data_IF_131129834061
#
_entry.id   IF_131129834061
#
_cell.length_a   1.000
_cell.length_b   1.000
_cell.length_c   1.000
_cell.angle_alpha   90.00
_cell.angle_beta   90.00
_cell.angle_gamma   90.00
#
_symmetry.space_group_name_H-M   'P 1'
#
loop_
_entity.id
_entity.type
_entity.pdbx_description
1 polymer ?
#
# COMPACT_ATOMS: atom_id res chain seq x y z
N UNK A 1 66.34 6.12 -22.72
CA UNK A 1 64.68 6.57 -23.00
C UNK A 1 64.08 5.37 -22.78
N UNK A 2 62.63 5.97 -22.25
CA UNK A 2 61.62 5.16 -21.14
C UNK A 2 61.42 3.98 -21.36
N UNK A 3 61.05 3.18 -20.11
CA UNK A 3 60.43 2.35 -20.05
C UNK A 3 59.22 2.06 -20.24
N UNK A 4 58.74 0.77 -20.85
CA UNK A 4 57.55 0.08 -21.12
C UNK A 4 56.73 -0.18 -19.98
N UNK A 5 55.84 0.71 -18.88
CA UNK A 5 55.31 -0.66 -18.58
C UNK A 5 53.74 0.06 -18.22
N UNK A 6 52.88 -0.85 -19.14
CA UNK A 6 51.44 -1.20 -19.41
C UNK A 6 50.80 -2.13 -17.78
N UNK A 7 50.39 -2.02 -16.80
CA UNK A 7 49.87 -2.50 -16.11
C UNK A 7 48.27 -1.39 -16.02
N UNK A 8 47.11 -2.93 -16.13
CA UNK A 8 46.08 -2.88 -15.73
C UNK A 8 45.24 -1.87 -15.09
N UNK A 9 43.70 -1.91 -15.00
CA UNK A 9 43.12 -1.21 -14.90
C UNK A 9 42.28 -2.18 -13.25
N UNK A 10 41.81 -0.68 -12.58
CA UNK A 10 40.92 -1.56 -11.49
C UNK A 10 40.00 -0.07 -11.25
N UNK A 11 38.91 -0.35 -12.48
CA UNK A 11 37.84 0.13 -11.83
C UNK A 11 37.09 -0.76 -10.57
N UNK A 12 37.40 0.21 -9.24
CA UNK A 12 36.54 -0.34 -7.93
C UNK A 12 35.58 0.53 -8.32
N UNK A 13 34.27 0.19 -9.42
CA UNK A 13 32.75 0.75 -9.32
C UNK A 13 32.53 0.38 -7.80
N UNK A 14 32.50 1.12 -7.30
CA UNK A 14 31.72 0.88 -6.09
C UNK A 14 30.15 1.24 -6.19
N UNK A 15 29.68 -0.40 -6.30
CA UNK A 15 28.71 -1.25 -6.76
C UNK A 15 27.76 -0.83 -5.36
N UNK A 16 27.18 0.26 -5.76
CA UNK A 16 25.75 0.66 -5.24
C UNK A 16 24.84 -0.41 -5.12
N UNK A 17 24.23 -1.26 -3.61
CA UNK A 17 22.95 -1.58 -4.00
C UNK A 17 22.03 -1.13 -4.12
N UNK A 18 21.52 -0.98 -5.23
CA UNK A 18 20.53 -0.71 -6.25
C UNK A 18 19.34 -1.56 -5.48
N UNK A 19 19.00 -0.86 -4.49
CA UNK A 19 17.35 -1.77 -3.83
C UNK A 19 16.44 -1.61 -5.29
N UNK A 20 15.82 -3.04 -5.81
CA UNK A 20 14.99 -2.45 -6.17
C UNK A 20 13.66 -1.93 -6.35
N UNK A 21 13.28 -1.17 -6.09
CA UNK A 21 12.19 -0.29 -6.40
C UNK A 21 10.88 -0.52 -7.19
N UNK A 22 9.97 -1.19 -6.90
CA UNK A 22 8.75 -1.81 -7.60
C UNK A 22 7.52 -1.00 -7.28
N UNK A 23 6.59 -1.18 -7.86
CA UNK A 23 5.36 0.27 -7.69
C UNK A 23 4.21 -0.80 -8.50
N UNK A 24 3.66 -0.86 -7.20
CA UNK A 24 2.32 -2.01 -7.82
C UNK A 24 0.60 -1.23 -7.23
N UNK A 25 -0.30 -1.92 -8.19
CA UNK A 25 -1.63 -1.42 -7.71
C UNK A 25 -2.51 -2.56 -7.77
N UNK A 26 -3.36 -2.07 -6.18
CA UNK A 26 -4.07 -3.03 -6.03
C UNK A 26 -5.93 -2.60 -6.35
N UNK A 27 -6.02 -3.89 -7.30
CA UNK A 27 -7.64 -3.98 -7.85
C UNK A 27 -8.44 -3.08 -6.40
N UNK A 28 -9.89 -2.59 -7.44
CA UNK A 28 -10.79 -2.19 -6.22
C UNK A 28 -11.09 -3.26 -6.13
N UNK A 29 -12.14 -3.13 -4.85
CA UNK A 29 -12.94 -3.90 -4.08
C UNK A 29 -14.34 -3.45 -4.15
N UNK A 30 -15.44 -4.26 -4.54
CA UNK A 30 -16.81 -3.90 -3.89
C UNK A 30 -17.04 -4.82 -2.72
N UNK A 31 -17.27 -4.79 -1.42
CA UNK A 31 -17.33 -5.61 -0.30
C UNK A 31 -19.14 -6.47 -0.14
N UNK A 32 -19.56 -5.03 0.21
CA UNK A 32 -20.63 -5.46 0.86
C UNK A 32 -21.55 -4.42 -0.37
N UNK A 33 -22.63 -5.15 -0.76
CA UNK A 33 -23.91 -3.80 -1.44
C UNK A 33 -25.47 -4.40 -0.51
N UNK A 34 -25.97 -3.37 0.51
CA UNK A 34 -27.24 -4.02 0.90
C UNK A 34 -28.46 -3.52 0.25
N UNK A 35 -29.76 -3.84 0.06
CA UNK A 35 -30.88 -3.15 -0.85
C UNK A 35 -30.74 -1.89 -0.09
N UNK A 36 -31.26 -0.80 -0.62
CA UNK A 36 -32.20 0.52 -0.53
C UNK A 36 -33.22 0.22 -0.68
N UNK A 37 -33.99 1.01 0.27
CA UNK A 37 -35.62 0.98 0.20
C UNK A 37 -36.06 1.11 -1.05
N UNK A 38 -37.61 0.29 -1.54
CA UNK A 38 -38.37 1.27 -3.11
C UNK A 38 -38.15 2.44 -3.48
N UNK A 39 -38.74 3.21 -2.07
CA UNK A 39 -38.64 4.74 -2.40
C UNK A 39 -37.63 5.67 -1.77
N UNK A 40 -36.20 5.27 -1.49
CA UNK A 40 -35.16 5.72 -1.22
C UNK A 40 -34.76 6.79 -2.31
N UNK A 41 -34.80 8.09 -1.65
CA UNK A 41 -34.68 9.11 -1.68
C UNK A 41 -33.04 9.47 -2.12
N UNK A 42 -32.41 9.27 -3.13
CA UNK A 42 -30.87 9.35 -3.62
C UNK A 42 -30.06 10.36 -3.37
N UNK A 43 -30.77 12.15 -3.16
CA UNK A 43 -30.17 12.65 -2.58
C UNK A 43 -29.72 12.67 -1.12
N UNK A 44 -30.50 12.09 -0.29
CA UNK A 44 -30.31 11.66 1.54
C UNK A 44 -29.16 10.99 1.70
N UNK A 45 -28.40 9.86 0.48
CA UNK A 45 -27.45 9.01 0.76
C UNK A 45 -25.62 10.22 0.73
N UNK A 46 -25.50 9.76 2.36
CA UNK A 46 -23.92 10.19 2.27
C UNK A 46 -22.80 9.63 1.90
N UNK A 47 -22.20 10.37 1.65
CA UNK A 47 -20.77 9.37 0.98
C UNK A 47 -19.14 9.78 1.99
N UNK A 48 -19.00 8.98 2.76
CA UNK A 48 -18.02 9.23 3.53
C UNK A 48 -16.47 8.69 2.69
N UNK A 49 -15.56 9.18 2.47
CA UNK A 49 -14.31 9.25 1.42
C UNK A 49 -12.98 9.35 2.62
N UNK A 50 -11.83 8.11 2.34
CA UNK A 50 -10.68 8.44 3.00
C UNK A 50 -9.58 8.03 1.98
N UNK A 51 -8.36 9.00 2.19
CA UNK A 51 -7.10 7.94 2.15
C UNK A 51 -6.42 7.67 2.97
N UNK A 52 -6.51 5.84 3.44
CA UNK A 52 -5.49 5.53 4.40
C UNK A 52 -4.21 5.11 4.48
N UNK A 53 -3.21 5.33 3.47
CA UNK A 53 -2.29 5.58 3.30
C UNK A 53 -1.30 5.89 4.44
N UNK A 54 -1.67 6.66 5.17
CA UNK A 54 -1.09 7.10 6.33
C UNK A 54 -1.61 6.32 7.41
N UNK A 55 -2.44 5.58 7.41
CA UNK A 55 -3.14 4.80 8.43
C UNK A 55 -2.71 3.81 8.39
N UNK A 56 -2.54 2.83 7.58
CA UNK A 56 -1.41 1.44 7.29
C UNK A 56 0.04 1.98 7.29
N UNK A 57 0.29 3.21 7.02
CA UNK A 57 1.63 3.55 7.55
C UNK A 57 2.90 2.07 6.31
N UNK A 58 4.25 2.47 7.04
CA UNK A 58 5.40 1.46 6.44
C UNK A 58 5.47 0.19 6.70
N UNK A 59 5.08 -1.03 6.40
CA UNK A 59 5.82 -2.35 6.71
C UNK A 59 6.84 -2.22 6.26
N UNK A 60 7.80 -3.28 7.01
CA UNK A 60 9.10 -4.05 7.20
C UNK A 60 8.77 -4.96 7.10
N UNK A 61 10.70 -6.34 6.73
CA UNK A 61 10.48 -7.38 6.88
C UNK A 61 10.97 -7.94 5.29
N UNK A 62 11.94 -9.42 5.33
CA UNK A 62 12.02 -9.33 4.04
C UNK A 62 11.63 -10.23 3.44
N UNK A 63 10.80 -11.47 4.30
CA UNK A 63 9.80 -12.16 3.99
C UNK A 63 8.50 -11.40 3.14
N UNK A 64 8.10 -12.04 2.33
CA UNK A 64 6.88 -11.49 1.60
C UNK A 64 6.36 -9.85 1.53
N UNK A 65 7.41 -8.98 1.30
CA UNK A 65 7.59 -7.69 1.71
C UNK A 65 6.89 -6.90 0.07
N UNK A 66 7.07 -7.44 -0.66
CA UNK A 66 6.72 -7.03 -1.98
C UNK A 66 5.08 -8.32 -2.35
N UNK A 67 4.95 -9.13 -1.41
CA UNK A 67 3.70 -9.53 -1.74
C UNK A 67 2.27 -9.32 -1.98
N UNK A 68 1.33 -8.69 -3.09
CA UNK A 68 0.20 -8.54 -2.87
C UNK A 68 -0.72 -8.91 -2.26
N UNK A 69 -0.72 -10.58 -1.72
CA UNK A 69 -1.74 -11.25 -0.69
C UNK A 69 -1.25 -10.29 0.93
N UNK A 70 -0.28 -10.11 1.17
CA UNK A 70 0.19 -9.57 2.44
C UNK A 70 -0.27 -7.99 2.27
N UNK A 71 -0.09 -6.95 1.14
CA UNK A 71 -0.22 -5.74 1.13
C UNK A 71 -1.87 -5.39 0.59
N UNK A 72 -2.64 -6.83 0.62
CA UNK A 72 -4.01 -7.16 0.39
C UNK A 72 -4.69 -6.97 1.92
N UNK A 73 -4.02 -7.77 2.61
CA UNK A 73 -3.90 -8.35 4.34
C UNK A 73 -4.36 -6.50 5.24
N UNK A 74 -3.27 -5.91 4.82
CA UNK A 74 -2.62 -4.65 5.49
C UNK A 74 -3.85 -3.47 5.04
N UNK A 75 -4.01 -3.67 4.03
CA UNK A 75 -5.51 -2.65 3.06
C UNK A 75 -6.81 -3.23 4.20
N UNK A 76 -6.80 -4.49 4.29
CA UNK A 76 -8.09 -4.85 4.94
C UNK A 76 -8.44 -4.86 6.13
N UNK A 77 -7.27 -4.90 6.81
CA UNK A 77 -7.50 -4.59 8.40
C UNK A 77 -7.59 -2.86 8.56
N UNK A 78 -6.97 -2.21 7.70
CA UNK A 78 -7.65 -1.03 8.14
C UNK A 78 -8.43 -0.28 7.37
N UNK A 79 -8.92 -0.94 6.32
CA UNK A 79 -10.12 -0.64 6.00
C UNK A 79 -11.55 -1.16 7.32
N UNK A 80 -11.38 -2.53 7.63
CA UNK A 80 -12.15 -2.86 8.70
C UNK A 80 -12.04 -1.55 9.51
N UNK A 81 -11.04 -1.12 10.39
CA UNK A 81 -10.87 -0.28 11.48
C UNK A 81 -12.00 0.96 11.03
N UNK A 82 -11.63 1.50 9.85
CA UNK A 82 -12.15 2.63 9.24
C UNK A 82 -13.42 2.58 8.99
N UNK A 83 -14.10 1.33 8.86
CA UNK A 83 -15.46 1.34 8.06
C UNK A 83 -16.20 1.11 9.52
N UNK A 84 -16.10 0.30 10.69
CA UNK A 84 -16.15 0.57 12.20
C UNK A 84 -16.66 1.56 12.28
N UNK A 85 -15.68 2.57 12.35
CA UNK A 85 -15.64 4.28 13.08
C UNK A 85 -16.60 4.77 12.08
N UNK A 86 -16.86 4.55 10.81
CA UNK A 86 -17.76 5.25 10.34
C UNK A 86 -18.87 4.83 10.73
N UNK A 87 -19.57 3.38 10.92
CA UNK A 87 -20.63 2.87 11.73
C UNK A 87 -21.17 3.51 12.44
N UNK A 88 -19.99 3.45 13.21
CA UNK A 88 -20.32 4.32 14.72
C UNK A 88 -20.52 5.77 15.03
N UNK A 89 -19.66 6.13 14.11
CA UNK A 89 -20.21 7.77 13.88
C UNK A 89 -21.77 8.13 13.07
N UNK A 90 -22.56 7.49 12.84
CA UNK A 90 -23.63 7.67 12.05
C UNK A 90 -24.66 6.49 12.51
N UNK A 91 -24.98 6.95 14.03
CA UNK A 91 -26.22 5.71 14.49
C UNK A 91 -27.29 6.08 13.52
N UNK A 92 -28.25 5.03 13.54
CA UNK A 92 -29.38 4.98 12.61
C UNK A 92 -28.96 5.09 11.55
N UNK A 93 -28.14 5.00 10.73
CA UNK A 93 -28.17 5.34 9.19
C UNK A 93 -27.96 3.84 8.69
N UNK A 94 -28.87 3.12 7.80
CA UNK A 94 -28.11 2.38 6.96
C UNK A 94 -26.76 2.37 5.82
N UNK A 95 -25.79 1.48 6.18
CA UNK A 95 -24.49 1.18 5.10
C UNK A 95 -24.76 0.67 4.52
N UNK A 96 -25.19 1.03 2.76
CA UNK A 96 -25.55 0.52 1.33
C UNK A 96 -24.80 -0.25 0.84
N UNK A 97 -23.36 0.65 0.79
CA UNK A 97 -22.49 -0.27 0.02
C UNK A 97 -21.24 0.51 0.40
N UNK A 98 -19.95 -0.19 0.54
CA UNK A 98 -18.66 0.07 0.81
C UNK A 98 -17.90 -0.76 0.31
N UNK A 99 -16.00 0.14 0.25
CA UNK A 99 -15.17 -1.07 -0.59
C UNK A 99 -13.91 -0.07 -0.50
N UNK A 100 -12.98 -0.49 -1.40
CA UNK A 100 -11.89 0.45 -1.88
C UNK A 100 -11.74 0.41 -3.35
N UNK A 101 -11.17 1.62 -3.44
CA UNK A 101 -11.35 2.06 -5.28
C UNK A 101 -9.54 1.49 -5.67
N UNK A 102 -9.14 1.93 -6.62
CA UNK A 102 -7.94 1.36 -6.41
C UNK A 102 -6.68 1.83 -6.21
N UNK A 103 -5.77 1.59 -5.26
CA UNK A 103 -4.53 1.88 -4.41
C UNK A 103 -3.18 1.39 -4.69
N UNK A 104 -2.65 2.61 -4.94
CA UNK A 104 -1.30 2.49 -4.94
C UNK A 104 0.13 2.03 -3.94
N UNK A 105 1.13 1.38 -4.55
CA UNK A 105 1.65 0.89 -3.21
C UNK A 105 3.22 0.37 -3.76
N UNK A 106 4.51 0.89 -3.14
CA UNK A 106 5.71 0.63 -3.54
C UNK A 106 6.37 -0.16 -2.58
N UNK A 107 7.72 -0.83 -2.91
CA UNK A 107 8.44 -1.11 -1.78
C UNK A 107 9.70 -1.17 -2.15
N UNK A 108 10.75 -1.44 -1.92
CA UNK A 108 12.52 -1.32 -1.61
C UNK A 108 12.94 -2.67 -0.67
N UNK A 109 13.51 -3.38 -1.66
CA UNK A 109 14.76 -4.56 -0.97
C UNK A 109 16.06 -4.10 -1.03
N UNK A 110 16.66 -4.78 -0.61
CA UNK A 110 17.96 -4.77 -0.53
C UNK A 110 19.24 -6.00 0.39
N UNK A 111 20.44 -5.68 -0.04
CA UNK A 111 20.97 -5.31 1.34
C UNK A 111 21.65 -4.51 1.88
N UNK A 112 22.30 -4.33 2.91
CA UNK A 112 23.19 -4.00 3.84
C UNK A 112 24.51 -3.95 3.20
N UNK A 113 25.42 -2.79 3.28
CA UNK A 113 27.23 -2.87 3.06
C UNK A 113 27.52 -4.10 4.01
N UNK A 114 28.75 -4.14 3.96
CA UNK A 114 29.68 -5.18 4.81
C UNK A 114 30.27 -4.13 6.15
N UNK A 115 30.19 -4.83 7.39
CA UNK A 115 30.12 -6.27 7.27
C UNK A 115 29.08 -7.02 7.06
N UNK A 116 27.55 -5.97 7.63
CA UNK A 116 26.41 -6.60 8.43
C UNK A 116 26.12 -7.94 6.93
N UNK A 117 25.71 -7.36 5.65
CA UNK A 117 24.97 -8.01 4.67
C UNK A 117 23.80 -8.30 4.84
N UNK A 118 22.93 -7.50 6.03
CA UNK A 118 22.04 -7.92 6.34
C UNK A 118 20.59 -7.73 4.86
N UNK A 119 19.68 -8.48 4.66
CA UNK A 119 18.86 -8.42 3.84
C UNK A 119 17.94 -7.05 4.18
N UNK A 120 17.36 -6.15 3.19
CA UNK A 120 16.39 -5.87 4.18
C UNK A 120 14.71 -5.67 2.47
N UNK A 121 13.87 -5.27 3.36
CA UNK A 121 12.80 -4.33 2.67
C UNK A 121 11.36 -3.68 3.18
N UNK A 122 11.11 -2.88 2.97
CA UNK A 122 10.38 -1.74 2.91
C UNK A 122 8.99 -1.21 1.93
N UNK A 123 8.13 -1.44 2.70
CA UNK A 123 6.90 -0.93 1.69
C UNK A 123 6.23 0.23 2.19
N UNK A 124 5.59 0.64 1.68
CA UNK A 124 4.59 2.11 2.17
C UNK A 124 3.36 2.13 0.86
N UNK A 125 2.19 2.68 1.30
CA UNK A 125 1.22 2.90 0.25
C UNK A 125 1.46 4.54 0.31
N UNK A 126 1.13 4.49 -1.26
CA UNK A 126 1.06 5.47 -1.90
C UNK A 126 -0.28 6.12 -2.56
N UNK A 127 -1.39 5.52 -2.14
CA UNK A 127 -2.60 5.76 -2.09
C UNK A 127 -3.28 4.31 -1.79
N UNK A 128 -4.38 4.82 -0.77
CA UNK A 128 -5.27 3.24 -0.03
C UNK A 128 -7.04 4.42 -0.02
N UNK A 129 -7.10 4.35 -1.08
CA UNK A 129 -8.82 4.96 -1.58
C UNK A 129 -9.76 4.32 -0.59
N UNK A 130 -10.71 4.74 -0.34
CA UNK A 130 -11.65 3.41 0.80
C UNK A 130 -13.06 4.68 0.42
N UNK A 131 -14.29 3.95 0.48
CA UNK A 131 -15.40 4.90 0.10
C UNK A 131 -16.34 3.76 1.33
N UNK A 132 -17.44 4.72 1.64
CA UNK A 132 -18.88 4.00 2.35
C UNK A 132 -19.88 4.87 1.92
N UNK A 133 -20.79 4.09 1.37
CA UNK A 133 -22.37 4.77 1.17
C UNK A 133 -23.41 4.90 2.79
N UNK A 134 -23.64 5.78 2.69
CA UNK A 134 -25.03 5.27 4.00
C UNK A 134 -26.39 6.30 3.75
N UNK A 135 -27.48 6.06 4.03
CA UNK A 135 -28.89 6.14 3.54
C UNK A 135 -29.31 6.60 5.60
#
# INVERSE_FOLDING_TARGET
MSYRIALAAAAAALLAPLGAQAQETLAPSELTRDALPADADIARIEIARADLAGAIGTWSGVRNCGDAARVKGLMQAAFDRWIGQQVQARPGRLLITHGWESSSWSYRNGRRPWPSNARYCRGSFGSAKVYARFY
#
